data_IF_141561369177
#
_entry.id   IF_141561369177
#
_cell.length_a   1.000
_cell.length_b   1.000
_cell.length_c   1.000
_cell.angle_alpha   90.00
_cell.angle_beta   90.00
_cell.angle_gamma   90.00
#
_symmetry.space_group_name_H-M   'P 1'
#
loop_
_entity.id
_entity.type
_entity.pdbx_description
1 polymer ?
#
# COMPACT_ATOMS: atom_id res chain seq x y z
N UNK A 1 4.34 -18.36 -13.14
CA UNK A 1 5.31 -18.37 -11.68
C UNK A 1 5.04 -19.83 -11.22
N UNK A 2 6.80 -20.30 -11.14
CA UNK A 2 7.01 -21.38 -10.42
C UNK A 2 6.73 -20.84 -8.78
N UNK A 3 5.84 -21.29 -8.45
CA UNK A 3 6.13 -21.25 -7.15
C UNK A 3 6.55 -22.86 -6.08
N UNK A 4 7.53 -22.38 -5.32
CA UNK A 4 8.43 -23.27 -4.83
C UNK A 4 9.67 -24.22 -5.61
N UNK A 5 11.04 -24.18 -5.14
CA UNK A 5 12.01 -25.14 -5.86
C UNK A 5 10.97 -26.18 -5.15
N UNK A 6 11.15 -27.62 -6.01
CA UNK A 6 10.52 -29.14 -5.40
C UNK A 6 11.96 -29.39 -4.48
N UNK A 7 12.89 -29.33 -4.63
CA UNK A 7 14.12 -29.83 -3.55
C UNK A 7 13.88 -29.12 -2.34
N UNK A 8 13.76 -28.49 -2.23
CA UNK A 8 13.48 -27.44 -0.82
C UNK A 8 12.68 -26.51 -0.57
N UNK A 9 12.38 -26.22 0.75
CA UNK A 9 11.02 -25.76 1.30
C UNK A 9 11.38 -24.18 0.42
N UNK A 10 10.51 -23.39 0.32
CA UNK A 10 10.55 -22.27 -0.55
C UNK A 10 9.67 -21.21 0.81
N UNK A 11 10.06 -20.00 0.75
CA UNK A 11 9.78 -18.85 1.41
C UNK A 11 8.15 -18.90 1.21
N UNK A 12 7.35 -18.20 2.58
CA UNK A 12 6.36 -17.76 1.75
C UNK A 12 6.43 -16.28 1.52
N UNK A 13 5.45 -16.33 0.72
CA UNK A 13 5.51 -14.31 -0.27
C UNK A 13 6.76 -14.06 -0.85
N UNK A 14 7.24 -15.08 -1.48
CA UNK A 14 8.35 -14.75 -2.35
C UNK A 14 8.61 -16.30 -3.26
N UNK A 15 8.69 -14.99 -4.50
CA UNK A 15 8.15 -16.03 -5.97
C UNK A 15 9.03 -16.07 -7.21
N UNK A 16 9.53 -16.99 -8.15
CA UNK A 16 9.91 -17.32 -8.81
C UNK A 16 8.97 -16.65 -9.80
N UNK A 17 9.90 -16.34 -11.50
CA UNK A 17 8.92 -15.96 -12.31
C UNK A 17 9.54 -16.63 -13.49
N UNK A 18 8.45 -17.75 -14.08
CA UNK A 18 9.05 -18.49 -14.89
C UNK A 18 9.10 -17.92 -16.60
N UNK A 19 9.54 -19.12 -17.44
CA UNK A 19 9.91 -18.34 -18.72
C UNK A 19 8.43 -17.49 -19.07
N UNK A 20 7.57 -17.33 -19.48
CA UNK A 20 6.41 -16.57 -19.69
C UNK A 20 6.49 -15.45 -19.13
N UNK A 21 6.54 -15.83 -17.61
CA UNK A 21 6.16 -14.43 -16.70
C UNK A 21 7.17 -13.53 -16.69
N UNK A 22 8.51 -13.61 -16.78
CA UNK A 22 10.00 -13.37 -16.94
C UNK A 22 9.65 -12.47 -18.07
N UNK A 23 9.25 -12.87 -19.57
CA UNK A 23 9.21 -12.11 -20.44
C UNK A 23 7.97 -11.09 -20.39
N UNK A 24 7.20 -11.29 -19.91
CA UNK A 24 6.05 -10.17 -19.53
C UNK A 24 6.17 -9.49 -18.79
N UNK A 25 6.54 -10.03 -17.33
CA UNK A 25 7.53 -8.28 -16.81
C UNK A 25 8.37 -7.46 -17.28
N UNK A 26 9.62 -8.25 -18.26
CA UNK A 26 10.31 -7.19 -18.60
C UNK A 26 9.84 -6.45 -20.06
N UNK A 27 9.07 -6.91 -20.54
CA UNK A 27 8.01 -6.12 -22.04
C UNK A 27 7.65 -4.68 -21.13
N UNK A 28 6.46 -5.30 -19.84
CA UNK A 28 6.17 -4.27 -19.22
C UNK A 28 6.99 -3.06 -18.63
N UNK A 29 8.23 -3.52 -18.16
CA UNK A 29 9.19 -2.63 -17.40
C UNK A 29 10.04 -1.47 -18.54
N UNK A 30 10.23 -2.42 -19.66
CA UNK A 30 10.58 -1.66 -20.91
C UNK A 30 9.34 -0.95 -21.61
N UNK A 31 8.13 -1.10 -21.69
CA UNK A 31 7.11 -0.38 -22.37
C UNK A 31 6.80 0.96 -21.25
N UNK A 32 7.24 0.59 -19.96
CA UNK A 32 7.19 1.63 -19.09
C UNK A 32 7.95 2.63 -19.06
N UNK A 33 9.37 2.34 -19.18
CA UNK A 33 10.51 3.06 -19.38
C UNK A 33 10.71 3.60 -20.64
N UNK A 34 10.17 3.26 -21.94
CA UNK A 34 10.05 4.02 -23.19
C UNK A 34 8.94 5.26 -22.51
N UNK A 35 7.91 4.97 -22.32
CA UNK A 35 6.91 5.79 -21.99
C UNK A 35 6.73 6.62 -20.72
N UNK A 36 7.98 6.53 -19.65
CA UNK A 36 7.56 7.59 -18.93
C UNK A 36 9.35 7.99 -18.63
N UNK A 37 10.05 8.10 -19.51
CA UNK A 37 11.51 7.96 -19.12
C UNK A 37 11.98 8.55 -20.63
N UNK A 38 12.11 8.01 -21.59
CA UNK A 38 12.51 7.81 -23.05
C UNK A 38 12.05 8.84 -23.66
N UNK A 39 10.44 8.66 -23.95
CA UNK A 39 9.89 10.06 -24.63
C UNK A 39 9.58 11.56 -23.78
N UNK A 40 10.48 11.75 -22.55
CA UNK A 40 10.29 13.04 -22.43
C UNK A 40 11.88 13.64 -22.25
N UNK A 41 11.60 14.83 -22.27
CA UNK A 41 13.07 15.18 -22.33
C UNK A 41 13.65 16.28 -20.95
N UNK A 42 12.68 15.96 -20.02
CA UNK A 42 12.99 16.67 -18.86
C UNK A 42 12.60 15.03 -17.32
N UNK A 43 12.79 13.73 -17.97
CA UNK A 43 12.81 13.24 -16.81
C UNK A 43 14.12 11.84 -17.66
N UNK A 44 14.51 11.69 -16.55
CA UNK A 44 15.71 11.12 -16.72
C UNK A 44 16.36 9.84 -15.12
N UNK A 45 16.89 8.94 -15.74
CA UNK A 45 17.03 7.25 -15.11
C UNK A 45 17.87 7.45 -13.75
N UNK A 46 17.76 6.94 -13.14
CA UNK A 46 19.07 6.64 -12.05
C UNK A 46 18.71 4.52 -11.70
N UNK A 47 19.46 4.33 -11.14
CA UNK A 47 19.82 2.89 -10.45
C UNK A 47 20.37 3.46 -8.94
N UNK A 48 19.84 3.27 -8.42
CA UNK A 48 20.18 3.93 -6.58
C UNK A 48 20.43 2.39 -5.74
N UNK A 49 21.50 2.46 -5.11
CA UNK A 49 21.81 1.02 -4.26
C UNK A 49 20.76 0.70 -3.76
N UNK A 50 20.70 -0.49 -3.17
CA UNK A 50 19.62 -1.14 -2.23
C UNK A 50 19.75 -1.21 -1.01
N UNK A 51 21.13 -0.95 -0.57
CA UNK A 51 21.68 -0.83 0.70
C UNK A 51 21.89 0.85 0.79
N UNK A 52 21.60 1.82 1.30
CA UNK A 52 21.40 2.85 1.77
C UNK A 52 21.68 2.93 3.52
N UNK A 53 22.84 4.13 3.73
CA UNK A 53 22.97 4.68 5.09
C UNK A 53 21.89 4.32 5.62
N UNK A 54 21.58 4.19 7.12
CA UNK A 54 20.43 3.86 8.10
C UNK A 54 20.19 5.18 8.65
N UNK A 55 20.71 6.08 8.56
CA UNK A 55 19.82 7.68 8.78
C UNK A 55 19.16 7.80 7.50
N UNK A 56 19.07 7.56 6.39
CA UNK A 56 18.16 7.69 5.06
C UNK A 56 16.54 7.34 5.82
N UNK A 57 16.85 6.02 6.17
CA UNK A 57 15.48 5.34 6.79
C UNK A 57 14.82 5.81 8.16
N UNK A 58 16.14 6.40 8.77
CA UNK A 58 15.44 6.97 10.34
C UNK A 58 14.66 8.34 9.80
N UNK A 59 15.61 9.39 8.49
CA UNK A 59 15.42 10.45 8.47
C UNK A 59 13.88 10.38 7.44
N UNK A 60 12.99 9.33 7.24
CA UNK A 60 12.33 9.12 6.27
C UNK A 60 11.24 8.88 6.70
N UNK A 61 11.73 8.34 8.16
CA UNK A 61 10.37 7.19 9.33
C UNK A 61 10.14 5.97 9.40
N UNK A 62 10.79 5.36 8.14
CA UNK A 62 10.21 3.89 8.05
C UNK A 62 11.20 3.31 9.22
N UNK A 63 12.35 3.92 9.46
CA UNK A 63 12.85 2.83 10.99
C UNK A 63 11.82 2.80 11.91
N UNK A 64 11.20 4.13 12.30
CA UNK A 64 9.41 4.46 13.41
C UNK A 64 8.68 4.06 13.33
N UNK A 65 8.07 4.12 11.94
CA UNK A 65 6.52 4.73 11.41
C UNK A 65 6.72 3.47 10.35
N UNK A 66 7.53 2.87 9.93
CA UNK A 66 7.12 1.32 8.83
C UNK A 66 6.72 0.54 9.73
N UNK A 67 5.43 0.13 10.52
CA UNK A 67 5.06 -0.97 11.56
C UNK A 67 3.46 -1.39 11.08
N UNK A 68 3.29 -2.30 10.69
CA UNK A 68 1.94 -3.48 10.80
C UNK A 68 1.66 -3.40 12.47
N UNK A 69 0.53 -2.72 12.72
CA UNK A 69 -0.47 -3.41 14.37
C UNK A 69 -0.59 -5.01 14.22
N UNK A 70 0.01 -5.77 14.75
CA UNK A 70 -0.48 -6.80 14.80
C UNK A 70 -1.15 -7.47 15.99
N UNK A 71 -2.07 -8.70 15.62
CA UNK A 71 -2.48 -9.47 16.78
C UNK A 71 -3.15 -10.84 16.83
N UNK A 72 -2.59 -11.82 17.56
CA UNK A 72 -2.55 -12.88 17.55
C UNK A 72 -3.83 -13.55 18.23
N UNK A 73 -4.52 -14.34 17.20
CA UNK A 73 -5.65 -15.30 18.20
C UNK A 73 -5.21 -16.28 18.61
N UNK A 74 -5.25 -16.46 20.25
CA UNK A 74 -5.31 -17.39 21.58
C UNK A 74 -5.16 -19.29 20.53
N UNK A 75 -6.33 -19.34 20.38
CA UNK A 75 -7.34 -20.51 19.55
C UNK A 75 -6.74 -20.68 18.34
N UNK A 76 -7.24 -20.28 17.65
CA UNK A 76 -6.49 -20.39 15.71
C UNK A 76 -4.56 -20.25 15.97
N UNK A 77 -3.94 -19.78 16.78
CA UNK A 77 -2.59 -19.52 16.43
C UNK A 77 -2.25 -18.90 15.64
N UNK A 78 -3.20 -17.97 14.69
CA UNK A 78 -2.63 -17.06 13.56
C UNK A 78 -2.77 -15.67 13.83
N UNK A 79 -1.74 -14.94 13.08
CA UNK A 79 -1.78 -13.89 13.07
C UNK A 79 -2.65 -12.84 12.03
N UNK A 80 -2.86 -11.89 12.77
CA UNK A 80 -3.95 -11.28 12.11
C UNK A 80 -3.21 -9.63 12.22
N UNK A 81 -3.62 -8.60 10.96
CA UNK A 81 -3.37 -7.41 11.22
C UNK A 81 -4.55 -6.78 12.04
N UNK A 82 -4.61 -5.80 13.09
CA UNK A 82 -5.34 -5.38 13.77
C UNK A 82 -6.29 -4.61 12.95
N UNK A 83 -5.45 -3.34 12.50
CA UNK A 83 -6.06 -2.43 11.24
C UNK A 83 -7.37 -3.36 10.08
N UNK A 84 -6.59 -4.31 9.10
CA UNK A 84 -7.43 -5.17 8.21
C UNK A 84 -8.56 -5.54 9.54
N UNK A 85 -8.75 -6.35 10.64
CA UNK A 85 -9.88 -6.89 11.15
C UNK A 85 -10.80 -5.70 11.46
N UNK A 86 -10.08 -4.50 11.19
CA UNK A 86 -11.43 -3.35 12.08
C UNK A 86 -12.29 -2.41 10.73
N UNK A 87 -11.25 -2.99 9.44
CA UNK A 87 -11.60 -2.64 8.18
C UNK A 87 -12.49 -3.17 7.60
N UNK A 88 -12.49 -4.70 7.83
CA UNK A 88 -13.98 -5.72 7.23
C UNK A 88 -14.78 -5.47 8.26
N UNK A 89 -14.58 -5.37 9.62
CA UNK A 89 -15.52 -4.84 10.22
C UNK A 89 -16.10 -3.77 9.77
N UNK A 90 -15.94 -2.50 9.23
CA UNK A 90 -16.32 -1.31 8.60
C UNK A 90 -17.46 -1.44 7.20
N UNK A 91 -16.52 -2.86 6.47
CA UNK A 91 -16.85 -3.16 5.46
C UNK A 91 -17.86 -4.31 5.24
N UNK A 92 -18.45 -4.71 6.47
CA UNK A 92 -19.59 -5.24 7.00
C UNK A 92 -20.76 -4.40 7.57
N UNK A 93 -20.71 -3.08 7.94
CA UNK A 93 -21.52 -2.29 8.10
C UNK A 93 -21.73 -1.69 6.71
N UNK A 94 -21.27 -1.30 5.54
CA UNK A 94 -21.63 -1.02 4.39
C UNK A 94 -22.25 -2.02 3.59
N UNK A 95 -22.26 -3.30 3.69
CA UNK A 95 -22.42 -4.14 3.34
C UNK A 95 -24.21 -4.43 3.96
N UNK A 96 -24.45 -4.03 5.38
CA UNK A 96 -25.74 -4.05 5.87
C UNK A 96 -26.40 -2.71 5.31
N UNK A 97 -25.69 -1.75 4.89
CA UNK A 97 -26.45 -0.65 4.63
C UNK A 97 -26.79 -1.14 2.88
N UNK A 98 -25.75 -1.41 2.54
CA UNK A 98 -26.15 -1.93 1.00
C UNK A 98 -27.25 -2.94 0.60
N UNK A 99 -27.60 -3.84 1.22
CA UNK A 99 -28.57 -5.03 1.23
C UNK A 99 -29.83 -4.49 1.51
N UNK A 100 -30.15 -3.23 2.68
CA UNK A 100 -31.31 -2.56 3.04
C UNK A 100 -31.94 -2.11 1.84
N UNK A 101 -30.38 -1.14 1.12
CA UNK A 101 -31.03 -0.38 -0.49
C UNK A 101 -31.34 -1.19 -1.17
N UNK A 102 -30.59 -2.26 -1.63
CA UNK A 102 -30.73 -3.17 -2.66
C UNK A 102 -32.72 -3.98 -2.32
N UNK A 103 -32.80 -4.14 -1.08
CA UNK A 103 -33.98 -4.65 -0.76
C UNK A 103 -35.57 -3.79 -1.03
N UNK A 104 -35.01 -2.17 -0.74
CA UNK A 104 -36.07 -1.25 -1.25
C UNK A 104 -36.15 -0.92 -2.61
N UNK A 105 -34.84 -0.90 -3.08
CA UNK A 105 -35.30 -1.03 -4.73
C UNK A 105 -35.34 -1.85 -5.62
N UNK A 106 -35.57 -3.09 -4.94
CA UNK A 106 -36.42 -4.37 -5.43
C UNK A 106 -37.75 -4.09 -5.19
N UNK A 107 -38.47 -3.06 -4.07
CA UNK A 107 -39.72 -3.20 -3.88
C UNK A 107 -40.53 -1.96 -4.42
N UNK A 108 -39.62 -1.11 -4.75
CA UNK A 108 -40.18 -0.31 -5.12
C UNK A 108 -39.89 0.29 -6.73
N UNK A 109 -39.17 0.08 -7.27
CA UNK A 109 -38.83 -0.34 -8.84
C UNK A 109 -38.34 1.15 -8.95
N UNK A 110 -39.35 1.79 -10.32
CA UNK A 110 -38.39 3.04 -10.58
C UNK A 110 -38.74 3.98 -9.86
N UNK A 111 -39.64 3.48 -9.28
CA UNK A 111 -40.01 4.93 -8.00
C UNK A 111 -38.95 4.91 -6.74
N UNK A 112 -38.04 4.23 -6.97
CA UNK A 112 -36.93 4.09 -5.66
C UNK A 112 -36.31 5.56 -5.74
N UNK A 113 -36.22 6.34 -4.71
CA UNK A 113 -35.11 7.42 -4.00
C UNK A 113 -34.61 6.56 -3.36
N UNK A 114 -32.55 6.34 -4.00
CA UNK A 114 -31.87 5.81 -2.85
C UNK A 114 -31.72 7.22 -1.98
N UNK A 115 -31.26 8.20 -2.92
CA UNK A 115 -30.44 9.31 -1.40
C UNK A 115 -31.71 9.45 -0.27
N UNK A 116 -33.22 9.80 -1.08
CA UNK A 116 -34.10 10.13 0.26
C UNK A 116 -34.00 8.79 1.46
N UNK A 117 -34.12 7.05 0.60
CA UNK A 117 -34.46 6.21 1.47
C UNK A 117 -33.14 5.98 2.07
N UNK A 118 -31.92 6.37 2.11
CA UNK A 118 -30.35 6.49 2.60
C UNK A 118 -30.87 7.24 3.97
N UNK A 119 -31.16 8.60 3.78
CA UNK A 119 -31.11 9.82 4.72
C UNK A 119 -33.08 9.76 5.69
N UNK A 120 -33.66 8.42 5.72
CA UNK A 120 -35.13 8.53 6.08
C UNK A 120 -35.13 7.45 6.60
N UNK A 121 -34.48 6.40 6.11
CA UNK A 121 -34.89 4.38 6.69
C UNK A 121 -33.69 4.53 8.02
N UNK A 122 -34.59 4.79 8.99
CA UNK A 122 -34.06 4.08 10.40
C UNK A 122 -32.88 2.92 10.38
N UNK A 123 -33.12 1.41 9.97
CA UNK A 123 -32.32 0.55 10.18
C UNK A 123 -30.87 1.20 8.95
N UNK A 124 -30.79 1.89 8.36
CA UNK A 124 -30.02 2.63 7.18
C UNK A 124 -29.14 3.67 8.68
N UNK A 125 -29.82 4.60 8.42
CA UNK A 125 -29.06 5.32 9.57
C UNK A 125 -28.49 5.02 10.83
N UNK A 126 -29.07 3.65 11.25
CA UNK A 126 -28.47 3.27 13.07
C UNK A 126 -27.22 2.49 12.03
N UNK A 127 -26.93 1.92 10.94
CA UNK A 127 -25.77 1.01 10.44
C UNK A 127 -24.77 2.18 10.11
N UNK A 128 -25.31 3.53 9.97
CA UNK A 128 -24.90 4.15 9.00
C UNK A 128 -24.03 5.33 10.38
N UNK A 129 -24.86 5.18 11.31
CA UNK A 129 -24.02 5.89 12.72
C UNK A 129 -23.06 5.30 13.65
N UNK A 130 -23.36 3.50 13.44
CA UNK A 130 -22.30 2.87 13.84
C UNK A 130 -21.09 2.71 13.04
N UNK A 131 -21.16 2.65 12.10
CA UNK A 131 -19.92 2.69 10.75
C UNK A 131 -19.28 4.10 11.18
N UNK A 132 -19.66 5.22 11.30
CA UNK A 132 -19.05 6.59 11.29
C UNK A 132 -18.72 7.02 12.55
N UNK A 133 -19.19 6.11 13.69
CA UNK A 133 -18.33 6.38 14.93
C UNK A 133 -17.13 5.82 14.77
N UNK A 134 -17.45 4.34 14.44
CA UNK A 134 -16.70 3.03 14.29
C UNK A 134 -15.26 3.77 14.02
N UNK A 135 -15.51 4.57 12.30
CA UNK A 135 -14.25 5.18 11.10
C UNK A 135 -13.72 5.95 12.27
N UNK A 136 -14.58 6.90 12.62
CA UNK A 136 -14.02 8.22 13.71
C UNK A 136 -12.62 7.94 14.69
N UNK A 137 -13.29 6.74 15.64
CA UNK A 137 -11.99 6.13 16.69
C UNK A 137 -11.16 5.60 16.27
N UNK A 138 -11.55 4.63 15.09
CA UNK A 138 -10.26 4.06 14.30
C UNK A 138 -9.69 4.76 13.73
N UNK A 139 -9.89 5.79 12.96
CA UNK A 139 -8.73 6.70 12.41
C UNK A 139 -8.59 7.69 13.21
N UNK A 140 -8.78 8.00 14.82
CA UNK A 140 -7.62 8.52 15.61
C UNK A 140 -6.76 7.32 16.54
N UNK A 141 -7.64 6.51 16.24
CA UNK A 141 -6.35 5.38 17.24
C UNK A 141 -4.95 5.30 16.35
N UNK A 142 -5.28 5.46 15.06
CA UNK A 142 -4.61 4.96 14.28
C UNK A 142 -3.06 6.23 13.97
N UNK A 143 -3.48 7.56 13.76
CA UNK A 143 -3.18 8.93 14.07
C UNK A 143 -2.64 8.58 15.00
N UNK A 144 -2.96 8.40 16.27
CA UNK A 144 -2.04 8.89 17.37
C UNK A 144 -1.55 7.40 17.79
N UNK A 145 -1.55 6.60 16.77
CA UNK A 145 -0.79 5.20 16.91
C UNK A 145 -0.89 4.67 18.33
N UNK A 146 -2.37 4.86 18.89
CA UNK A 146 -2.88 4.01 19.85
C UNK A 146 -3.00 2.58 19.53
N UNK A 147 -1.98 1.51 20.15
CA UNK A 147 -2.28 0.20 20.10
C UNK A 147 -3.13 -0.45 21.14
N UNK A 148 -3.66 0.28 22.29
CA UNK A 148 -4.51 -0.54 22.79
C UNK A 148 -5.46 0.01 22.56
N UNK A 149 -6.03 0.84 22.16
CA UNK A 149 -7.37 1.70 21.50
C UNK A 149 -7.50 0.53 20.45
N UNK A 150 -6.83 0.12 19.53
CA UNK A 150 -6.87 -0.70 18.70
C UNK A 150 -7.56 -2.04 18.93
N UNK A 151 -6.84 -2.33 20.20
CA UNK A 151 -7.39 -3.44 20.38
C UNK A 151 -8.55 -3.37 21.52
N UNK A 152 -9.16 -2.45 21.72
CA UNK A 152 -10.40 -1.86 22.38
C UNK A 152 -11.43 -1.71 21.49
N UNK A 153 -11.23 -1.38 20.23
CA UNK A 153 -12.01 -1.56 19.07
C UNK A 153 -12.64 -2.73 18.85
N UNK A 154 -11.64 -3.86 18.74
CA UNK A 154 -11.82 -5.16 18.23
C UNK A 154 -12.66 -6.18 19.37
N UNK A 155 -12.24 -5.57 20.46
CA UNK A 155 -13.03 -6.22 21.66
C UNK A 155 -14.82 -5.56 21.44
N UNK A 156 -14.87 -4.32 21.91
CA UNK A 156 -16.08 -3.80 21.80
C UNK A 156 -16.95 -3.96 20.60
N UNK A 157 -16.42 -4.21 19.44
CA UNK A 157 -17.51 -4.22 18.02
C UNK A 157 -17.12 -6.23 17.70
N UNK A 158 -16.88 -6.90 18.97
CA UNK A 158 -17.15 -8.52 19.25
C UNK A 158 -16.68 -9.05 17.82
N UNK A 159 -15.54 -8.36 17.28
CA UNK A 159 -14.71 -9.33 15.85
C UNK A 159 -13.98 -10.32 16.47
N UNK A 160 -14.69 -11.73 15.70
CA UNK A 160 -14.14 -12.94 15.59
C UNK A 160 -13.44 -13.30 14.47
N UNK A 161 -12.18 -14.25 15.03
CA UNK A 161 -11.00 -15.05 14.66
C UNK A 161 -11.88 -15.49 13.28
N UNK A 162 -11.73 -14.86 12.13
CA UNK A 162 -12.03 -15.55 10.73
C UNK A 162 -11.92 -17.11 10.72
N UNK A 163 -10.78 -17.63 11.45
CA UNK A 163 -10.62 -19.05 11.82
C UNK A 163 -11.12 -19.86 12.84
N UNK A 164 -10.94 -19.45 13.85
CA UNK A 164 -11.52 -20.05 15.35
C UNK A 164 -13.00 -19.57 15.28
N UNK A 165 -13.57 -18.65 14.90
CA UNK A 165 -14.60 -18.26 15.36
C UNK A 165 -14.74 -17.58 16.89
N UNK A 166 -13.49 -17.51 17.50
CA UNK A 166 -13.58 -16.83 18.51
C UNK A 166 -12.84 -15.35 18.91
N UNK A 167 -12.88 -14.57 20.32
CA UNK A 167 -12.35 -13.53 20.33
C UNK A 167 -11.64 -12.99 21.29
N UNK A 168 -11.12 -14.30 21.37
CA UNK A 168 -9.65 -14.93 22.30
C UNK A 168 -8.12 -14.13 21.64
N UNK A 169 -8.59 -12.57 21.77
CA UNK A 169 -7.41 -11.77 21.31
C UNK A 169 -6.23 -11.53 22.35
N UNK A 170 -4.69 -11.32 21.82
CA UNK A 170 -3.87 -10.74 22.47
C UNK A 170 -4.20 -9.38 22.55
N UNK A 171 -2.72 -9.20 23.18
CA UNK A 171 -2.66 -7.42 22.77
C UNK A 171 -2.01 -7.28 21.07
N UNK A 172 -2.28 -5.83 20.62
CA UNK A 172 -1.36 -5.41 19.58
C UNK A 172 -0.50 -5.12 19.95
N UNK A 173 0.51 -5.53 18.94
CA UNK A 173 2.00 -5.13 18.81
C UNK A 173 2.16 -4.54 17.64
N UNK A 174 3.54 -3.50 17.84
CA UNK A 174 4.18 -3.35 16.27
C UNK A 174 4.88 -4.03 15.43
N UNK A 175 5.04 -4.01 14.39
CA UNK A 175 5.59 -5.03 13.46
C UNK A 175 6.40 -4.25 12.86
N UNK A 176 7.99 -4.19 12.40
CA UNK A 176 8.36 -3.19 11.32
C UNK A 176 8.86 -3.63 10.27
N UNK A 177 8.29 -3.32 9.14
CA UNK A 177 7.88 -4.16 7.98
C UNK A 177 9.34 -3.71 6.98
N UNK A 178 10.91 -3.35 7.88
CA UNK A 178 11.68 -3.55 7.23
C UNK A 178 12.63 -4.67 7.55
N UNK A 179 13.25 -5.07 6.11
CA UNK A 179 13.99 -6.33 6.37
C UNK A 179 15.36 -5.94 7.08
N UNK A 180 16.24 -5.80 7.86
CA UNK A 180 17.69 -5.81 8.23
C UNK A 180 18.78 -6.83 7.63
N UNK A 181 19.33 -6.44 8.01
CA UNK A 181 21.04 -7.31 8.28
C UNK A 181 22.09 -6.87 8.99
N UNK A 182 23.45 -7.44 8.95
CA UNK A 182 24.23 -6.68 9.67
C UNK A 182 25.55 -6.72 8.55
N UNK A 183 26.67 -5.33 8.35
CA UNK A 183 27.26 -5.05 7.32
C UNK A 183 29.02 -4.92 8.57
N UNK A 184 29.80 -5.76 8.21
CA UNK A 184 30.72 -5.79 9.24
C UNK A 184 31.31 -7.23 9.58
N UNK A 185 32.78 -7.10 10.02
CA UNK A 185 33.83 -7.73 9.93
C UNK A 185 33.46 -8.94 11.42
N UNK A 186 33.30 -7.71 12.10
CA UNK A 186 32.85 -8.93 13.58
C UNK A 186 31.60 -8.60 14.18
N UNK A 187 30.99 -9.17 15.24
CA UNK A 187 29.95 -9.30 15.53
C UNK A 187 29.74 -7.38 16.46
N UNK A 188 30.55 -7.46 17.18
CA UNK A 188 31.16 -6.41 18.26
C UNK A 188 30.96 -4.71 17.09
N UNK A 189 31.41 -4.91 15.69
CA UNK A 189 31.43 -3.70 15.10
C UNK A 189 30.59 -4.03 13.90
N UNK A 190 29.60 -4.33 14.30
CA UNK A 190 28.44 -4.77 13.03
C UNK A 190 28.02 -3.74 12.70
N UNK A 191 27.83 -2.76 11.49
CA UNK A 191 26.43 -2.04 11.49
C UNK A 191 25.44 -2.43 10.72
N UNK A 192 24.04 -2.12 11.48
CA UNK A 192 23.20 -2.76 11.23
C UNK A 192 22.50 -1.71 9.70
N UNK A 193 22.08 -2.79 9.25
CA UNK A 193 21.60 -1.64 7.76
C UNK A 193 20.38 -2.46 6.85
N UNK A 194 19.62 -1.60 6.17
CA UNK A 194 18.41 -2.28 5.87
C UNK A 194 18.08 -2.69 4.45
N UNK A 195 17.16 -3.70 3.71
CA UNK A 195 17.05 -3.56 2.22
C UNK A 195 15.80 -2.75 2.34
N UNK A 196 15.65 -1.64 0.97
CA UNK A 196 15.41 -0.74 1.26
C UNK A 196 13.52 -1.58 0.84
N UNK A 197 12.66 -0.71 1.65
CA UNK A 197 11.28 -1.31 1.22
C UNK A 197 10.63 -0.05 0.17
N UNK A 198 10.95 1.06 -0.15
CA UNK A 198 10.74 1.29 -1.43
C UNK A 198 11.76 1.60 -2.33
N UNK A 199 11.35 2.58 -3.42
CA UNK A 199 12.25 3.27 -4.16
C UNK A 199 12.59 4.33 -4.34
N UNK A 200 11.96 5.29 -3.28
CA UNK A 200 11.35 6.52 -3.43
C UNK A 200 12.49 7.07 -2.88
N UNK A 201 13.16 6.76 -2.10
CA UNK A 201 14.50 7.61 -0.98
C UNK A 201 15.61 7.81 -1.91
N UNK A 202 15.81 6.64 -2.57
CA UNK A 202 16.88 6.43 -3.53
C UNK A 202 16.92 7.57 -4.73
N UNK A 203 15.86 8.49 -5.08
CA UNK A 203 15.74 9.29 -5.79
C UNK A 203 15.69 10.71 -4.74
N UNK A 204 15.22 10.61 -3.74
CA UNK A 204 15.41 12.20 -3.15
C UNK A 204 16.68 12.32 -2.91
N UNK A 205 17.74 11.13 -2.19
CA UNK A 205 19.05 10.75 -1.78
C UNK A 205 19.57 11.76 -3.01
N UNK A 206 18.99 10.95 -4.14
CA UNK A 206 20.52 11.55 -5.23
C UNK A 206 19.48 12.92 -6.14
N UNK A 207 18.86 13.31 -5.50
CA UNK A 207 18.12 14.84 -6.47
C UNK A 207 19.19 15.97 -7.08
N UNK A 208 19.79 16.60 -5.79
CA UNK A 208 21.08 17.51 -6.01
C UNK A 208 22.02 17.13 -7.21
N UNK A 209 22.04 15.79 -7.03
CA UNK A 209 23.40 15.10 -8.19
C UNK A 209 23.00 14.87 -9.24
N UNK A 210 21.32 14.81 -9.54
CA UNK A 210 20.74 14.37 -10.69
C UNK A 210 20.60 15.56 -11.47
N UNK A 211 20.29 16.80 -10.63
CA UNK A 211 20.47 18.08 -11.10
C UNK A 211 21.86 18.45 -11.79
N UNK A 212 22.14 18.70 -11.15
CA UNK A 212 23.79 19.17 -11.24
C UNK A 212 24.29 18.21 -12.05
N UNK A 213 24.92 16.59 -11.91
CA UNK A 213 25.40 17.17 -13.07
C UNK A 213 24.46 16.28 -14.56
N UNK A 214 23.31 16.07 -14.58
CA UNK A 214 22.43 16.35 -15.69
C UNK A 214 22.10 17.61 -15.98
N UNK A 215 22.45 18.93 -15.47
CA UNK A 215 22.01 20.02 -15.92
C UNK A 215 20.28 20.78 -15.93
N UNK A 216 19.93 19.71 -15.03
CA UNK A 216 18.09 19.47 -15.10
C UNK A 216 17.87 20.72 -14.75
N UNK A 217 16.66 21.50 -15.47
CA UNK A 217 16.10 22.90 -14.22
C UNK A 217 13.99 22.39 -13.90
N UNK A 218 13.77 22.51 -12.59
CA UNK A 218 12.24 22.31 -12.37
C UNK A 218 11.78 22.93 -13.54
N UNK A 219 10.77 22.43 -14.36
CA UNK A 219 10.00 20.73 -13.56
C UNK A 219 10.86 19.79 -14.41
N UNK A 220 11.31 18.81 -13.81
CA UNK A 220 12.03 17.34 -14.06
C UNK A 220 11.20 16.24 -13.33
N UNK A 221 11.59 14.92 -14.04
CA UNK A 221 11.63 13.84 -13.42
C UNK A 221 12.71 13.21 -12.75
N UNK A 222 12.95 12.32 -12.25
CA UNK A 222 13.52 11.38 -12.00
C UNK A 222 13.04 10.00 -11.52
N UNK A 223 13.46 9.02 -12.53
CA UNK A 223 12.72 7.49 -12.51
C UNK A 223 13.64 6.64 -12.11
N UNK A 224 13.01 5.26 -11.36
CA UNK A 224 14.23 3.85 -11.47
C UNK A 224 13.35 2.84 -11.74
N UNK A 225 13.62 1.82 -12.06
CA UNK A 225 13.40 0.41 -11.67
C UNK A 225 14.22 -0.19 -10.73
N UNK A 226 13.45 -0.72 -9.42
CA UNK A 226 14.45 -1.80 -9.02
C UNK A 226 13.69 -2.62 -8.53
N UNK A 227 14.42 -3.41 -7.26
CA UNK A 227 14.11 -4.38 -6.06
C UNK A 227 13.59 -3.43 -4.87
N UNK A 228 12.46 -4.04 -4.03
CA UNK A 228 11.98 -3.47 -3.14
C UNK A 228 11.91 -4.81 -2.35
N UNK A 229 11.58 -4.31 -0.67
CA UNK A 229 11.94 -5.66 0.06
C UNK A 229 10.76 -5.38 1.62
N UNK A 230 9.51 -5.88 1.90
CA UNK A 230 8.91 -5.43 2.79
C UNK A 230 8.94 -6.94 3.18
N UNK A 231 8.85 -6.96 4.65
CA UNK A 231 8.72 -8.42 5.83
C UNK A 231 7.53 -8.61 5.84
N UNK A 232 6.45 -8.42 4.71
CA UNK A 232 5.02 -9.23 4.87
C UNK A 232 5.07 -10.11 5.77
N UNK A 233 4.14 -10.23 6.98
CA UNK A 233 3.39 -11.16 7.93
C UNK A 233 2.16 -11.94 7.49
N UNK A 234 1.41 -10.72 6.90
CA UNK A 234 -0.02 -12.00 6.30
C UNK A 234 0.34 -11.42 4.93
N UNK A 235 1.14 -12.21 4.24
CA UNK A 235 1.23 -12.24 2.63
C UNK A 235 0.41 -13.39 1.78
N UNK A 236 -0.65 -12.85 1.95
CA UNK A 236 -2.07 -13.01 0.92
C UNK A 236 -2.22 -12.94 -0.29
N UNK A 237 -2.49 -13.21 -1.05
CA UNK A 237 -3.36 -12.60 -2.70
C UNK A 237 -2.26 -13.12 -3.67
N UNK A 238 -1.08 -13.70 -3.41
CA UNK A 238 -0.42 -14.26 -4.50
C UNK A 238 0.90 -13.19 -4.72
N UNK A 239 0.76 -12.82 -5.93
CA UNK A 239 1.91 -11.87 -6.37
C UNK A 239 1.40 -10.46 -6.25
N UNK A 240 0.42 -10.04 -5.70
CA UNK A 240 -0.12 -8.69 -5.37
C UNK A 240 0.16 -8.57 -3.43
N UNK A 241 0.88 -9.61 -2.90
CA UNK A 241 1.91 -8.67 -2.08
C UNK A 241 2.92 -9.98 -1.68
N UNK A 242 3.80 -9.64 -1.75
CA UNK A 242 5.20 -10.08 -1.77
C UNK A 242 6.34 -9.80 -0.51
N UNK A 243 7.11 -10.39 -0.29
CA UNK A 243 7.93 -10.11 0.46
C UNK A 243 9.24 -9.52 -0.55
N UNK A 244 9.40 -9.46 -1.90
CA UNK A 244 10.39 -9.22 -2.70
C UNK A 244 9.63 -8.81 -3.54
N UNK A 245 9.78 -7.65 -4.44
CA UNK A 245 8.90 -7.43 -5.34
C UNK A 245 9.54 -5.92 -6.05
N UNK A 246 9.59 -5.60 -7.33
CA UNK A 246 10.06 -4.69 -8.05
C UNK A 246 9.01 -3.35 -8.04
N UNK A 247 9.69 -2.37 -8.12
CA UNK A 247 8.49 -0.89 -8.42
C UNK A 247 9.56 -0.68 -9.67
N UNK A 248 8.61 0.32 -10.32
CA UNK A 248 9.07 1.56 -11.44
C UNK A 248 8.34 2.46 -11.03
N UNK A 249 9.17 3.55 -10.57
CA UNK A 249 8.73 4.85 -9.81
C UNK A 249 9.22 5.65 -10.63
N UNK A 250 8.56 7.02 -10.34
CA UNK A 250 9.02 8.27 -10.62
C UNK A 250 8.71 9.32 -10.27
N UNK A 251 9.70 10.00 -9.63
CA UNK A 251 9.33 11.25 -8.41
C UNK A 251 9.43 12.22 -9.69
N UNK A 252 8.34 13.56 -10.13
CA UNK A 252 8.21 14.89 -11.02
C UNK A 252 8.22 16.03 -10.11
N UNK A 253 9.23 16.75 -10.00
CA UNK A 253 9.94 18.13 -8.97
C UNK A 253 9.33 19.16 -9.84
N UNK A 254 7.95 19.76 -9.30
CA UNK A 254 8.15 21.06 -9.66
C UNK A 254 8.04 22.12 -9.05
N UNK A 255 7.77 23.71 -9.43
CA UNK A 255 7.81 24.86 -8.32
C UNK A 255 6.71 24.77 -7.45
N UNK A 256 7.02 24.71 -6.61
CA UNK A 256 6.48 25.36 -5.28
C UNK A 256 4.98 26.07 -5.47
N UNK A 257 3.46 25.37 -5.52
CA UNK A 257 2.09 26.05 -6.23
C UNK A 257 1.82 25.61 -7.17
N UNK A 258 2.77 24.94 -8.21
CA UNK A 258 2.11 24.58 -9.60
C UNK A 258 2.26 23.17 -9.43
N UNK A 259 1.99 22.47 -8.41
CA UNK A 259 1.67 20.98 -8.16
C UNK A 259 -0.11 20.49 -8.87
N UNK A 260 -1.35 21.57 -8.45
CA UNK A 260 -2.82 21.39 -8.84
C UNK A 260 -2.32 21.72 -10.39
N UNK A 261 -1.44 22.36 -11.20
CA UNK A 261 -1.62 22.22 -12.69
C UNK A 261 -0.64 20.96 -13.04
N UNK A 262 0.22 20.28 -12.19
CA UNK A 262 1.07 18.84 -13.19
C UNK A 262 0.14 17.91 -12.80
N UNK A 263 -0.34 17.95 -11.53
CA UNK A 263 -1.03 16.91 -11.08
C UNK A 263 -2.16 16.26 -12.34
N UNK A 264 -3.23 17.01 -13.04
CA UNK A 264 -4.36 16.61 -13.94
C UNK A 264 -3.47 15.90 -15.02
N UNK A 265 -2.32 16.84 -15.67
CA UNK A 265 -1.40 15.80 -16.83
C UNK A 265 -1.35 14.72 -16.61
N UNK A 266 -0.23 14.19 -15.22
CA UNK A 266 -0.02 12.84 -14.99
C UNK A 266 -1.16 12.35 -14.72
N UNK A 267 -2.20 12.28 -14.19
CA UNK A 267 -3.39 11.53 -13.78
C UNK A 267 -3.70 11.06 -15.52
N UNK A 268 -3.66 12.10 -16.98
CA UNK A 268 -4.35 11.46 -18.06
C UNK A 268 -2.77 11.16 -18.23
N UNK A 269 -2.03 10.89 -18.14
CA UNK A 269 -0.66 10.40 -19.05
C UNK A 269 -0.96 8.81 -18.73
N UNK A 270 -0.99 9.03 -17.26
CA UNK A 270 -0.67 7.45 -16.36
C UNK A 270 -2.28 6.71 -16.71
N UNK A 271 -3.14 6.81 -17.03
CA UNK A 271 -4.20 6.41 -17.97
C UNK A 271 -3.84 5.94 -18.55
N UNK A 272 -3.80 6.76 -19.50
CA UNK A 272 -3.09 6.65 -21.63
C UNK A 272 -2.43 5.84 -21.45
N UNK A 273 -1.15 5.13 -20.54
CA UNK A 273 -0.56 3.99 -20.33
C UNK A 273 -1.19 2.88 -20.16
N UNK A 274 -2.06 3.29 -19.33
CA UNK A 274 -2.90 2.05 -18.42
C UNK A 274 -3.53 1.21 -19.58
N UNK A 275 -4.31 2.22 -20.30
CA UNK A 275 -5.51 1.67 -21.27
C UNK A 275 -4.40 1.10 -22.64
N UNK A 276 -3.28 1.40 -22.85
CA UNK A 276 -2.49 1.00 -24.05
C UNK A 276 -1.80 -0.48 -23.72
N UNK A 277 -2.14 -0.76 -22.29
CA UNK A 277 -1.94 -2.32 -22.23
C UNK A 277 -2.45 -3.32 -22.33
N UNK A 278 -4.31 -2.23 -23.16
CA UNK A 278 -4.79 -3.68 -23.72
C UNK A 278 -6.06 -3.79 -23.15
N UNK A 279 -6.66 -3.73 -21.77
CA UNK A 279 -7.47 -3.77 -21.15
C UNK A 279 -8.87 -2.20 -21.40
N UNK A 280 -10.23 -2.98 -21.58
CA UNK A 280 -10.73 -2.54 -21.65
C UNK A 280 -10.89 -1.43 -20.62
N UNK A 281 -12.05 0.10 -20.62
CA UNK A 281 -12.15 1.17 -20.39
C UNK A 281 -12.98 1.13 -18.64
N UNK A 282 -13.55 -0.17 -18.67
CA UNK A 282 -14.12 -0.67 -18.03
C UNK A 282 -13.48 -1.30 -16.74
N UNK A 283 -12.23 -1.47 -17.29
CA UNK A 283 -11.07 -2.55 -15.88
C UNK A 283 -10.17 -1.10 -15.05
N UNK A 284 -10.39 -0.02 -15.21
CA UNK A 284 -9.94 1.13 -14.79
C UNK A 284 -10.98 2.19 -14.01
N UNK A 285 -10.53 2.80 -13.34
CA UNK A 285 -11.07 3.68 -12.17
C UNK A 285 -10.07 4.59 -11.56
N UNK A 286 -10.24 5.81 -11.40
CA UNK A 286 -9.59 7.18 -10.78
C UNK A 286 -10.06 6.82 -9.07
N UNK A 287 -9.71 6.85 -8.38
CA UNK A 287 -10.04 6.82 -6.99
C UNK A 287 -9.02 7.92 -5.68
N UNK A 288 -9.84 9.29 -5.25
CA UNK A 288 -9.16 9.77 -4.91
C UNK A 288 -9.15 9.70 -3.32
N UNK A 289 -7.97 9.74 -2.91
CA UNK A 289 -7.69 9.21 -1.29
C UNK A 289 -8.20 10.42 -0.44
N UNK A 290 -8.94 10.40 0.67
CA UNK A 290 -9.25 11.25 1.53
C UNK A 290 -7.41 11.94 2.34
N UNK A 291 -6.61 10.94 2.39
CA UNK A 291 -5.72 11.44 2.94
C UNK A 291 -4.34 11.19 2.30
N UNK A 292 -3.55 11.56 2.10
CA UNK A 292 -2.53 11.93 1.21
C UNK A 292 -1.39 11.05 2.10
N UNK A 293 -0.42 10.40 1.33
CA UNK A 293 0.74 9.61 2.27
C UNK A 293 1.94 10.62 2.30
N UNK A 294 2.48 11.08 3.54
CA UNK A 294 3.28 11.62 3.17
C UNK A 294 4.53 11.23 3.54
N UNK A 295 5.37 11.75 2.50
CA UNK A 295 7.03 11.54 1.96
C UNK A 295 7.75 12.70 2.73
N UNK A 296 9.07 12.43 3.63
CA UNK A 296 9.24 13.30 4.18
C UNK A 296 10.36 14.17 3.35
#
# INVERSE_FOLDING_TARGET
>A
TCALPIFYDGLGAVYDYGQMGVELKNNIKQYWWQSMVLLHENIVGIDSAIFMHPTIWKASGHVDAFNDPLIDNRDSKKRYRADVLIEDQLAKYDEKINKEVAKAAKRFGDAFDEAQFRSTNGRVLEHQAKRDALHERFSKALNDNDLDELRQIIIDEEIVCPISGTKNWTEVRQFNLMFSTEMGSTADGAMKIYLRPETAQGIFVNYLNVQKTGRMKIPFGIAQIGKAFRNEIVARQFIFRMREFEQMEMQFFVKPGTELEWFPKWKETRLKWHKALGFGDDHYRFHDHDKLAHYA
#
